data_IF_856791912154
#
_entry.id   IF_856791912154
#
_cell.length_a   1.000
_cell.length_b   1.000
_cell.length_c   1.000
_cell.angle_alpha   90.00
_cell.angle_beta   90.00
_cell.angle_gamma   90.00
#
_symmetry.space_group_name_H-M   'P 1'
#
loop_
_entity.id
_entity.type
_entity.pdbx_description
1 polymer ?
#
# COMPACT_ATOMS: atom_id res chain seq x y z
N UNK A 1 4.57 19.48 45.19
CA UNK A 1 3.82 18.58 44.08
C UNK A 1 3.13 18.41 45.34
N UNK A 2 1.52 18.49 45.33
CA UNK A 2 0.55 18.28 46.28
C UNK A 2 0.06 16.64 45.18
N UNK A 3 -0.23 15.91 45.95
CA UNK A 3 -0.72 14.38 45.59
C UNK A 3 -2.21 15.07 45.16
N UNK A 4 -2.66 14.59 44.00
CA UNK A 4 -4.22 14.83 43.97
C UNK A 4 -4.73 13.62 44.63
N UNK A 5 -5.67 13.80 45.87
CA UNK A 5 -6.51 12.95 46.47
C UNK A 5 -7.60 12.08 45.49
N UNK A 6 -7.39 10.76 45.54
CA UNK A 6 -8.06 9.85 44.83
C UNK A 6 -9.88 11.16 45.64
N UNK A 7 -10.78 11.10 44.20
CA UNK A 7 -12.44 11.05 44.29
C UNK A 7 -12.64 10.18 45.62
N UNK A 8 -13.26 10.70 46.84
CA UNK A 8 -13.98 10.02 47.42
C UNK A 8 -15.41 9.43 47.12
N UNK A 9 -15.72 9.96 46.21
CA UNK A 9 -17.52 9.33 45.37
C UNK A 9 -16.98 7.74 44.63
N UNK A 10 -15.52 8.20 44.11
CA UNK A 10 -15.10 6.75 43.31
C UNK A 10 -14.81 5.59 43.96
N UNK A 11 -14.07 5.87 45.73
CA UNK A 11 -13.91 4.67 46.45
C UNK A 11 -14.72 4.33 47.08
N UNK A 12 -16.04 5.13 47.49
CA UNK A 12 -17.19 4.59 47.75
C UNK A 12 -17.52 3.78 47.13
N UNK A 13 -17.99 4.33 45.77
CA UNK A 13 -18.73 3.24 44.86
C UNK A 13 -18.17 2.30 44.41
N UNK A 14 -16.50 2.17 44.50
CA UNK A 14 -15.70 0.90 44.51
C UNK A 14 -15.42 0.04 45.34
N UNK A 15 -16.14 0.06 46.77
CA UNK A 15 -16.55 -0.13 47.78
C UNK A 15 -17.56 -1.22 47.67
N UNK A 16 -18.61 -0.61 46.95
CA UNK A 16 -19.83 -0.85 47.09
C UNK A 16 -20.39 -1.82 45.70
N UNK A 17 -19.04 -1.98 44.81
CA UNK A 17 -19.31 -2.53 43.52
C UNK A 17 -19.37 -4.28 43.41
N UNK A 18 -20.68 -4.53 43.05
CA UNK A 18 -21.05 -6.34 43.06
C UNK A 18 -20.34 -6.76 41.58
N UNK A 19 -19.57 -7.42 41.91
CA UNK A 19 -18.94 -8.47 40.63
C UNK A 19 -19.89 -9.44 40.37
N UNK A 20 -21.04 -9.81 40.64
CA UNK A 20 -21.68 -10.21 40.42
C UNK A 20 -22.56 -9.98 39.87
N UNK A 21 -23.03 -9.04 39.63
CA UNK A 21 -23.88 -8.23 39.15
C UNK A 21 -23.52 -7.40 37.00
N UNK A 22 -21.95 -8.55 37.17
CA UNK A 22 -21.11 -8.25 35.70
C UNK A 22 -22.21 -9.20 35.05
N UNK A 23 -21.90 -8.85 33.46
CA UNK A 23 -22.52 -10.07 32.26
C UNK A 23 -21.33 -11.24 32.21
N UNK A 24 -21.94 -11.73 32.07
CA UNK A 24 -20.57 -13.38 31.26
C UNK A 24 -20.46 -12.97 29.97
N UNK A 25 -19.42 -12.89 30.01
CA UNK A 25 -19.05 -12.49 28.38
C UNK A 25 -17.90 -13.47 28.02
N UNK A 26 -18.28 -14.64 27.41
CA UNK A 26 -17.31 -15.44 26.44
C UNK A 26 -16.53 -14.44 25.51
N UNK A 27 -15.09 -14.19 25.98
CA UNK A 27 -14.08 -14.12 24.99
C UNK A 27 -13.36 -14.40 24.19
N UNK A 28 -13.98 -14.29 22.86
CA UNK A 28 -13.65 -15.12 21.42
C UNK A 28 -11.98 -14.50 21.38
N UNK A 29 -11.18 -14.95 21.51
CA UNK A 29 -9.62 -14.91 20.69
C UNK A 29 -9.88 -15.39 19.36
N UNK A 30 -9.63 -13.72 18.40
CA UNK A 30 -9.71 -14.27 16.91
C UNK A 30 -8.59 -14.66 16.70
N UNK A 31 -7.76 -15.35 16.83
CA UNK A 31 -6.56 -16.35 16.14
C UNK A 31 -6.74 -16.81 14.81
N UNK A 32 -7.14 -16.17 13.69
CA UNK A 32 -7.13 -17.18 12.28
C UNK A 32 -5.68 -17.61 11.71
N UNK A 33 -5.55 -18.92 11.70
CA UNK A 33 -4.21 -19.37 11.18
C UNK A 33 -4.04 -19.15 9.37
N UNK A 34 -3.33 -18.37 8.73
CA UNK A 34 -3.56 -18.61 7.44
C UNK A 34 -4.24 -19.79 7.14
N UNK A 35 -4.99 -19.25 5.99
CA UNK A 35 -5.18 -20.61 5.24
C UNK A 35 -4.07 -21.35 4.32
N UNK A 36 -4.25 -22.44 3.41
CA UNK A 36 -3.16 -22.89 2.57
C UNK A 36 -3.27 -22.08 0.92
N UNK A 37 -4.47 -21.18 0.85
CA UNK A 37 -4.45 -20.50 -0.27
C UNK A 37 -4.04 -19.09 0.08
N UNK A 38 -3.56 -18.91 1.43
CA UNK A 38 -2.80 -17.29 1.58
C UNK A 38 -1.03 -17.80 1.83
N UNK A 39 -0.81 -18.79 2.48
CA UNK A 39 0.48 -19.44 1.94
C UNK A 39 1.23 -19.61 0.63
N UNK A 40 0.13 -20.35 -0.19
CA UNK A 40 0.86 -20.20 -1.69
C UNK A 40 0.59 -19.22 -2.60
N UNK A 41 -0.36 -18.17 -2.45
CA UNK A 41 -0.54 -16.99 -2.33
C UNK A 41 1.03 -16.29 -2.55
N UNK A 42 1.01 -15.91 -1.43
CA UNK A 42 2.45 -15.67 -0.34
C UNK A 42 4.06 -16.43 -1.27
N UNK A 43 3.73 -17.44 -1.31
CA UNK A 43 5.07 -17.90 -1.88
C UNK A 43 5.12 -17.62 -3.47
N UNK A 44 4.16 -17.48 -4.44
CA UNK A 44 4.37 -17.55 -5.59
C UNK A 44 4.19 -15.74 -5.58
N UNK A 45 4.17 -14.88 -5.03
CA UNK A 45 4.13 -13.71 -4.91
C UNK A 45 5.86 -13.44 -4.44
N UNK A 46 6.70 -13.96 -3.46
CA UNK A 46 8.00 -14.10 -3.26
C UNK A 46 8.88 -14.11 -4.36
N UNK A 47 8.48 -15.86 -5.30
CA UNK A 47 9.03 -16.26 -5.94
C UNK A 47 9.35 -15.17 -7.27
N UNK A 48 8.19 -14.61 -7.42
CA UNK A 48 8.03 -13.63 -8.48
C UNK A 48 9.22 -12.65 -8.28
N UNK A 49 8.85 -11.70 -7.17
CA UNK A 49 9.87 -10.58 -6.87
C UNK A 49 11.48 -11.11 -6.87
N UNK A 50 11.67 -12.31 -5.72
CA UNK A 50 12.82 -12.69 -6.20
C UNK A 50 13.59 -13.05 -7.22
N UNK A 51 12.44 -13.51 -8.41
CA UNK A 51 12.59 -13.84 -9.90
C UNK A 51 13.46 -12.29 -10.55
N UNK A 52 12.33 -11.61 -10.04
CA UNK A 52 12.46 -10.03 -10.97
C UNK A 52 14.23 -9.74 -9.90
N UNK A 53 14.10 -9.72 -8.95
CA UNK A 53 15.40 -8.92 -7.93
C UNK A 53 16.88 -9.59 -8.55
N UNK A 54 17.02 -11.31 -8.70
CA UNK A 54 18.22 -11.96 -9.14
C UNK A 54 17.96 -11.99 -10.50
N UNK A 55 17.56 -11.46 -11.37
CA UNK A 55 17.33 -11.50 -12.35
C UNK A 55 18.92 -10.84 -13.27
N UNK A 56 19.13 -11.82 -14.06
CA UNK A 56 20.68 -11.35 -14.56
C UNK A 56 20.25 -10.80 -15.93
N UNK A 57 20.76 -9.53 -16.03
CA UNK A 57 20.20 -8.50 -17.52
C UNK A 57 20.78 -9.25 -18.94
N UNK A 58 22.01 -10.21 -18.55
CA UNK A 58 23.06 -10.59 -19.59
C UNK A 58 22.38 -11.80 -20.27
N UNK A 59 21.29 -12.15 -19.71
CA UNK A 59 20.57 -13.17 -20.08
C UNK A 59 18.85 -13.11 -21.10
N UNK A 60 19.38 -11.05 -21.35
CA UNK A 60 18.36 -10.63 -22.03
C UNK A 60 18.98 -10.62 -23.43
N UNK A 61 18.52 -11.24 -24.48
CA UNK A 61 18.44 -11.10 -26.06
C UNK A 61 19.37 -10.17 -26.57
N UNK A 62 19.79 -9.96 -27.02
CA UNK A 62 20.41 -8.95 -27.45
C UNK A 62 19.82 -8.39 -28.62
N UNK A 63 19.28 -7.28 -29.02
CA UNK A 63 18.43 -6.78 -29.54
C UNK A 63 18.34 -5.27 -30.45
N UNK A 64 18.50 -5.10 -31.28
CA UNK A 64 18.79 -3.84 -32.67
C UNK A 64 17.53 -3.25 -32.22
N UNK A 65 17.36 -2.04 -31.39
CA UNK A 65 16.09 -1.25 -31.14
C UNK A 65 16.34 0.09 -32.69
N UNK A 66 15.91 0.19 -33.92
CA UNK A 66 15.67 1.38 -34.39
C UNK A 66 14.86 2.40 -33.55
N UNK A 67 15.31 3.76 -33.42
CA UNK A 67 15.06 4.46 -33.18
C UNK A 67 14.59 5.57 -34.26
N UNK A 68 13.38 5.97 -35.22
CA UNK A 68 12.89 6.61 -35.86
C UNK A 68 13.40 7.84 -35.81
N UNK A 69 14.53 8.81 -35.83
CA UNK A 69 14.66 10.22 -36.24
C UNK A 69 14.98 10.26 -37.50
N UNK A 70 13.05 10.48 -37.60
CA UNK A 70 12.49 11.28 -38.68
C UNK A 70 12.81 12.65 -38.60
N UNK A 71 13.50 13.09 -39.44
CA UNK A 71 13.30 15.11 -39.64
C UNK A 71 12.28 15.28 -40.14
N UNK A 72 10.83 16.10 -39.59
CA UNK A 72 10.12 16.85 -40.33
C UNK A 72 10.03 16.76 -41.85
N UNK A 73 9.16 16.46 -42.19
CA UNK A 73 9.09 16.98 -43.67
C UNK A 73 8.83 18.54 -43.81
N UNK A 74 9.13 19.15 -44.78
CA UNK A 74 8.05 20.93 -44.75
C UNK A 74 6.70 20.90 -44.69
N UNK A 75 6.23 20.04 -44.87
CA UNK A 75 4.66 19.90 -44.61
C UNK A 75 4.78 20.22 -43.30
N UNK A 76 4.96 18.55 -42.13
CA UNK A 76 4.66 19.46 -40.86
C UNK A 76 5.51 20.35 -40.32
N UNK A 77 6.56 20.91 -40.86
CA UNK A 77 7.05 21.83 -40.59
C UNK A 77 5.91 23.32 -40.14
N UNK A 78 5.18 23.45 -42.01
CA UNK A 78 4.30 24.17 -41.88
C UNK A 78 3.23 24.06 -41.11
N UNK A 79 2.24 23.31 -41.41
CA UNK A 79 1.42 22.90 -40.46
C UNK A 79 1.92 23.32 -38.62
N UNK A 80 3.09 22.61 -38.07
CA UNK A 80 3.13 22.81 -37.06
C UNK A 80 3.47 24.44 -36.31
N UNK A 81 3.88 25.81 -37.40
CA UNK A 81 4.04 26.73 -37.34
C UNK A 81 2.27 27.66 -37.57
N UNK A 82 1.89 26.79 -38.54
CA UNK A 82 0.35 27.19 -38.47
C UNK A 82 -0.42 26.77 -37.22
N UNK A 83 -0.08 25.93 -36.70
CA UNK A 83 -1.51 25.50 -35.69
C UNK A 83 -0.71 26.32 -34.16
N UNK A 84 0.68 26.61 -34.67
CA UNK A 84 1.76 27.40 -33.21
C UNK A 84 0.81 29.05 -33.15
N UNK A 85 0.78 29.52 -34.32
CA UNK A 85 0.18 31.01 -34.59
C UNK A 85 -1.13 30.72 -34.27
N UNK A 86 -2.25 30.13 -34.80
CA UNK A 86 -3.74 29.52 -34.29
C UNK A 86 -4.20 29.89 -32.62
N UNK A 87 -2.26 28.69 -32.42
CA UNK A 87 -3.03 28.46 -30.97
C UNK A 87 -2.68 30.08 -29.81
N UNK A 88 -1.75 30.94 -30.45
CA UNK A 88 -1.31 32.25 -29.78
C UNK A 88 -2.00 33.35 -30.31
N UNK A 89 -3.33 33.58 -30.73
CA UNK A 89 -4.70 34.53 -30.87
C UNK A 89 -5.46 34.10 -29.81
#
# INVERSE_FOLDING_TARGET
MSEAKPNQAIIEDLAKFETNGLKHVQVAEKINLPSKEDIESEKKHISLVNGVESFDKNKLKPTITQEKIVLPDKEAIENEKRNKAESEI
#
